data_IF_302238227031
#
_entry.id   IF_302238227031
#
_cell.length_a   1.000
_cell.length_b   1.000
_cell.length_c   1.000
_cell.angle_alpha   90.00
_cell.angle_beta   90.00
_cell.angle_gamma   90.00
#
_symmetry.space_group_name_H-M   'P 1'
#
loop_
_entity.id
_entity.type
_entity.pdbx_description
1 polymer ?
#
# COMPACT_ATOMS: atom_id res chain seq x y z
N UNK A 1 16.72 -9.99 12.48
CA UNK A 1 15.93 -8.97 12.06
C UNK A 1 15.24 -8.89 10.62
N UNK A 2 13.90 -9.25 10.83
CA UNK A 2 13.12 -9.29 9.51
C UNK A 2 13.62 -8.11 8.66
N UNK A 3 14.14 -8.47 7.76
CA UNK A 3 14.89 -7.04 6.75
C UNK A 3 13.32 -6.37 5.67
N UNK A 4 12.68 -7.51 5.38
CA UNK A 4 11.05 -6.92 4.97
C UNK A 4 9.89 -6.17 5.48
N UNK A 5 9.40 -5.90 6.49
CA UNK A 5 8.99 -5.32 6.80
C UNK A 5 9.81 -3.73 6.62
N UNK A 6 10.83 -4.01 7.52
CA UNK A 6 11.66 -2.17 7.66
C UNK A 6 12.18 -1.77 5.80
N UNK A 7 12.31 -2.49 5.09
CA UNK A 7 12.34 -2.42 3.64
C UNK A 7 11.25 -1.42 3.04
N UNK A 8 9.92 -2.62 3.42
CA UNK A 8 8.68 -1.93 2.98
C UNK A 8 8.37 -0.39 3.02
N UNK A 9 8.40 -0.46 4.42
CA UNK A 9 8.22 0.92 4.90
C UNK A 9 8.90 1.95 4.69
N UNK A 10 10.90 1.53 5.10
CA UNK A 10 11.16 3.04 4.20
C UNK A 10 10.95 3.50 3.32
N UNK A 11 10.46 2.02 2.01
CA UNK A 11 9.80 2.30 0.58
C UNK A 11 8.71 3.10 0.38
N UNK A 12 7.63 2.92 1.55
CA UNK A 12 6.25 3.75 1.81
C UNK A 12 6.65 5.16 2.24
N UNK A 13 7.43 4.96 2.60
CA UNK A 13 7.81 6.72 3.26
C UNK A 13 8.64 7.49 1.95
N UNK A 14 9.12 6.89 0.97
CA UNK A 14 10.12 7.58 -0.35
C UNK A 14 8.73 7.77 -1.47
N UNK A 15 8.35 6.87 -1.38
CA UNK A 15 6.70 6.91 -2.61
C UNK A 15 6.23 7.45 -2.18
N UNK A 16 5.20 7.64 -0.76
CA UNK A 16 4.47 8.83 -0.51
C UNK A 16 4.61 9.99 -0.47
N UNK A 17 6.64 10.58 -0.35
CA UNK A 17 6.83 11.54 -0.84
C UNK A 17 6.80 12.16 -2.10
N UNK A 18 6.79 11.34 -3.10
CA UNK A 18 6.97 11.19 -4.31
C UNK A 18 5.46 11.29 -4.82
N UNK A 19 4.21 10.55 -4.67
CA UNK A 19 3.25 10.28 -5.38
C UNK A 19 1.72 10.98 -4.26
N UNK A 20 1.96 11.30 -3.69
CA UNK A 20 0.81 11.66 -2.67
C UNK A 20 0.05 10.85 -1.72
N UNK A 21 -0.88 11.17 -1.34
CA UNK A 21 -1.71 10.32 0.28
C UNK A 21 -2.30 9.17 -0.70
N UNK A 22 -2.72 9.06 -2.03
CA UNK A 22 -3.72 8.29 -2.70
C UNK A 22 -3.04 7.44 -3.02
N UNK A 23 -1.89 6.58 -2.12
CA UNK A 23 -0.74 5.50 -2.83
C UNK A 23 -0.78 4.15 -1.84
N UNK A 24 -0.91 3.35 -2.67
CA UNK A 24 -0.85 1.95 -2.17
C UNK A 24 0.44 1.04 -2.29
N UNK A 25 0.94 0.69 -1.44
CA UNK A 25 1.91 -0.48 -2.07
C UNK A 25 2.29 -2.08 -2.10
N UNK A 26 1.74 -2.86 -2.89
CA UNK A 26 2.23 -4.24 -3.09
C UNK A 26 3.23 -4.82 -3.31
N UNK A 27 3.60 -5.63 -2.13
CA UNK A 27 4.91 -6.42 -2.10
C UNK A 27 4.81 -7.64 -2.15
N UNK A 28 5.22 -8.32 -3.05
CA UNK A 28 5.71 -9.73 -3.85
C UNK A 28 6.06 -10.15 -2.60
N UNK A 29 5.60 -11.82 -1.83
CA UNK A 29 6.06 -12.63 -0.99
C UNK A 29 5.63 -13.99 -1.63
N UNK A 30 6.63 -14.00 -2.03
CA UNK A 30 6.43 -15.78 -2.78
C UNK A 30 5.38 -15.50 -4.26
N UNK A 31 4.37 -16.36 -4.15
CA UNK A 31 3.12 -15.85 -5.11
C UNK A 31 2.39 -15.23 -4.58
N UNK A 32 2.04 -14.34 -3.84
CA UNK A 32 1.00 -13.46 -3.44
C UNK A 32 1.94 -11.96 -3.61
N UNK A 33 0.74 -11.18 -4.06
CA UNK A 33 1.02 -9.40 -3.49
C UNK A 33 0.31 -9.31 -2.26
N UNK A 34 1.43 -8.89 -1.16
CA UNK A 34 0.79 -8.16 0.27
C UNK A 34 0.68 -6.83 0.08
N UNK A 35 -0.15 -6.26 1.38
CA UNK A 35 -0.12 -4.49 1.40
C UNK A 35 -0.24 -5.00 3.11
N UNK A 36 0.64 -4.04 3.23
CA UNK A 36 0.79 -4.16 4.99
C UNK A 36 0.96 -2.75 6.17
N UNK A 37 0.48 -2.62 6.57
CA UNK A 37 0.12 -1.15 7.34
C UNK A 37 0.17 -1.41 8.75
N UNK A 38 0.68 -0.56 9.62
CA UNK A 38 1.48 -0.51 10.98
C UNK A 38 0.39 0.24 11.55
N UNK A 39 -0.28 0.54 12.64
CA UNK A 39 -1.35 1.16 13.53
C UNK A 39 -0.63 2.24 14.46
N UNK A 40 0.33 1.58 15.04
CA UNK A 40 0.83 2.62 16.04
C UNK A 40 2.08 3.02 16.22
N UNK A 41 2.84 3.16 15.01
CA UNK A 41 3.67 3.74 14.45
C UNK A 41 2.90 5.16 14.47
N UNK A 42 3.26 6.35 15.11
CA UNK A 42 3.27 8.01 14.54
C UNK A 42 3.47 8.03 13.33
N UNK A 43 3.77 7.59 12.53
CA UNK A 43 4.02 8.27 10.97
C UNK A 43 3.46 9.14 10.56
N UNK A 44 4.08 9.97 9.50
CA UNK A 44 3.34 10.55 9.25
C UNK A 44 2.57 11.06 8.55
N UNK A 45 2.38 9.63 8.11
CA UNK A 45 1.19 9.65 7.00
C UNK A 45 -0.54 9.63 7.55
N UNK A 46 -0.22 9.50 9.41
CA UNK A 46 -1.69 9.46 10.23
C UNK A 46 -1.58 11.53 10.16
N UNK A 47 -0.46 11.74 10.13
CA UNK A 47 0.01 13.54 10.26
C UNK A 47 -0.32 14.51 9.06
N UNK A 48 -0.18 13.64 8.33
CA UNK A 48 -0.66 14.27 7.07
C UNK A 48 -2.15 14.31 6.19
N UNK A 49 -2.68 12.67 6.95
CA UNK A 49 -3.93 12.39 6.14
C UNK A 49 -4.99 13.60 7.69
N UNK A 50 -4.40 13.79 8.76
CA UNK A 50 -4.81 15.02 9.76
C UNK A 50 -4.37 16.51 9.14
N UNK A 51 -3.82 16.76 8.64
CA UNK A 51 -2.66 17.99 8.05
C UNK A 51 -4.27 18.28 6.71
N UNK A 52 -4.64 17.46 5.95
CA UNK A 52 -5.62 17.68 4.75
C UNK A 52 -6.78 17.94 5.29
N UNK A 53 -7.57 17.42 6.10
CA UNK A 53 -8.53 17.34 7.22
C UNK A 53 -8.91 18.76 7.70
N UNK A 54 -7.39 19.24 8.32
CA UNK A 54 -7.49 20.36 8.94
C UNK A 54 -8.30 21.70 7.61
N UNK A 55 -7.83 21.40 6.53
CA UNK A 55 -8.03 22.54 5.23
C UNK A 55 -9.41 22.34 4.58
N UNK A 56 -10.33 21.01 5.07
CA UNK A 56 -11.78 21.21 4.70
C UNK A 56 -12.79 21.24 5.81
N UNK A 57 -12.03 21.33 7.07
CA UNK A 57 -13.27 21.55 7.85
C UNK A 57 -13.69 23.23 8.94
N UNK A 58 -14.44 23.61 8.17
CA UNK A 58 -14.58 24.66 8.44
C UNK A 58 -16.27 24.13 9.01
N UNK A 59 -16.25 22.94 9.02
CA UNK A 59 -18.01 21.90 9.76
C UNK A 59 -17.88 20.94 10.46
N UNK A 60 -17.63 21.44 12.05
CA UNK A 60 -17.74 20.90 13.14
C UNK A 60 -18.28 19.00 12.65
N UNK A 61 -17.46 18.65 13.75
CA UNK A 61 -18.38 17.69 14.48
C UNK A 61 -18.50 15.99 14.04
N UNK A 62 -17.34 15.36 13.84
CA UNK A 62 -17.72 13.88 13.90
C UNK A 62 -15.55 13.58 13.78
N UNK A 63 -15.21 13.02 14.39
CA UNK A 63 -14.34 12.69 14.36
C UNK A 63 -14.27 11.65 13.33
N UNK A 64 -13.81 11.67 12.14
CA UNK A 64 -13.84 11.01 10.94
C UNK A 64 -12.64 10.11 11.65
N UNK A 65 -12.94 8.91 11.47
CA UNK A 65 -11.69 7.62 11.95
C UNK A 65 -11.86 7.71 10.37
N UNK A 66 -10.56 8.31 10.43
CA UNK A 66 -10.07 7.79 8.60
C UNK A 66 -9.54 6.15 8.50
N UNK A 67 -10.39 6.05 8.06
CA UNK A 67 -10.17 4.38 7.78
C UNK A 67 -8.70 4.07 6.78
N UNK A 68 -7.75 3.29 7.77
CA UNK A 68 -6.45 3.43 6.77
C UNK A 68 -6.91 2.54 5.31
N UNK A 69 -5.92 2.97 4.55
CA UNK A 69 -5.86 2.23 3.22
C UNK A 69 -5.93 1.33 3.13
N UNK A 70 -5.22 0.31 4.17
CA UNK A 70 -5.15 -0.89 4.48
C UNK A 70 -6.96 -1.85 4.71
N UNK A 71 -7.69 -0.63 4.84
CA UNK A 71 -9.24 -1.66 5.63
C UNK A 71 -10.33 -1.05 3.89
N UNK A 72 -10.07 0.54 3.79
CA UNK A 72 -10.68 0.99 2.39
C UNK A 72 -10.33 -0.62 1.38
N UNK A 73 -8.81 -0.81 1.36
CA UNK A 73 -8.85 -1.73 0.05
C UNK A 73 -9.35 -2.91 0.39
N UNK A 74 -9.14 -3.29 1.54
CA UNK A 74 -9.37 -5.08 1.57
C UNK A 74 -11.03 -4.43 1.79
N UNK A 75 -12.31 -3.50 2.32
CA UNK A 75 -13.32 -3.94 2.14
C UNK A 75 -13.62 -3.70 0.54
N UNK A 76 -12.73 -2.91 -0.28
CA UNK A 76 -13.27 -3.11 -1.36
C UNK A 76 -12.40 -3.85 -2.45
N UNK A 77 -11.80 -4.81 -2.35
CA UNK A 77 -11.38 -6.10 -3.06
C UNK A 77 -11.90 -7.29 -1.81
N UNK A 78 -12.68 -7.41 -1.16
CA UNK A 78 -13.33 -8.10 -0.40
C UNK A 78 -11.79 -9.35 0.11
N UNK A 79 -11.06 -8.25 0.76
CA UNK A 79 -10.08 -9.37 1.12
C UNK A 79 -10.30 -8.86 3.14
N UNK A 80 -9.73 -10.20 3.29
CA UNK A 80 -9.45 -10.28 4.85
C UNK A 80 -8.13 -9.90 5.57
N UNK A 81 -8.25 -8.84 6.69
CA UNK A 81 -7.26 -8.69 6.98
C UNK A 81 -6.67 -8.91 8.50
N UNK A 82 -5.49 -9.54 8.48
CA UNK A 82 -4.64 -10.51 9.57
C UNK A 82 -3.86 -9.70 10.28
N UNK A 83 -3.67 -9.62 11.58
CA UNK A 83 -2.97 -9.20 11.93
C UNK A 83 -1.43 -9.96 12.46
N UNK A 84 -0.41 -9.48 12.65
CA UNK A 84 0.50 -10.52 12.77
C UNK A 84 1.64 -9.76 13.71
N UNK A 85 1.61 -10.95 14.94
CA UNK A 85 2.91 -10.75 16.15
C UNK A 85 2.67 -9.83 17.02
N UNK A 86 3.77 -9.23 17.82
CA UNK A 86 3.02 -8.37 18.95
C UNK A 86 3.05 -7.04 18.43
N UNK A 87 3.19 -6.85 17.35
CA UNK A 87 3.32 -5.20 17.34
C UNK A 87 2.07 -4.69 15.98
N UNK A 88 1.33 -5.41 16.39
CA UNK A 88 0.02 -5.35 15.18
C UNK A 88 0.00 -5.19 14.05
N UNK A 89 0.65 -5.86 13.05
CA UNK A 89 0.53 -5.52 12.16
C UNK A 89 0.20 -5.66 11.02
N UNK A 90 -0.85 -5.30 10.24
CA UNK A 90 -2.09 -5.50 9.65
C UNK A 90 -1.19 -5.77 8.35
N UNK A 91 -2.02 -6.80 8.25
CA UNK A 91 -1.29 -7.42 6.47
C UNK A 91 -3.30 -8.33 6.10
N UNK A 92 -2.91 -7.64 4.45
CA UNK A 92 -3.81 -8.51 3.55
C UNK A 92 -3.10 -8.90 2.18
N UNK A 93 -3.09 -9.63 1.51
CA UNK A 93 -2.83 -10.01 0.49
C UNK A 93 -3.87 -11.26 -0.64
N UNK A 94 -3.49 -11.18 -1.92
CA UNK A 94 -3.95 -12.02 -2.94
C UNK A 94 -2.88 -12.37 -3.59
N UNK A 95 -3.24 -13.60 -4.61
CA UNK A 95 -2.87 -14.20 -5.65
C UNK A 95 -2.08 -13.31 -6.94
N UNK A 96 -0.61 -13.31 -7.35
CA UNK A 96 -0.27 -12.38 -8.43
C UNK A 96 -0.86 -12.92 -9.11
N UNK A 97 -1.23 -14.09 -9.57
CA UNK A 97 -2.42 -13.93 -10.67
C UNK A 97 -3.82 -13.00 -11.10
N UNK A 98 -3.99 -12.74 -9.52
CA UNK A 98 -5.17 -11.74 -9.60
C UNK A 98 -4.73 -10.35 -9.73
N UNK A 99 -3.66 -9.75 -9.65
CA UNK A 99 -3.08 -8.50 -10.01
C UNK A 99 -3.81 -7.69 -10.88
N UNK A 100 -3.87 -7.97 -12.16
CA UNK A 100 -4.31 -7.24 -13.30
C UNK A 100 -5.76 -6.95 -12.96
N UNK A 101 -6.48 -7.63 -12.37
CA UNK A 101 -8.26 -7.66 -12.07
C UNK A 101 -8.64 -6.77 -10.72
N UNK A 102 -7.43 -6.70 -10.05
CA UNK A 102 -7.88 -6.30 -8.50
C UNK A 102 -7.01 -4.66 -9.11
N UNK A 103 -6.23 -4.45 -9.71
CA UNK A 103 -6.05 -3.33 -10.57
C UNK A 103 -6.34 -2.48 -10.86
N UNK A 104 -7.58 -3.13 -11.84
CA UNK A 104 -8.45 -2.24 -12.62
C UNK A 104 -9.80 -1.65 -11.54
N UNK A 105 -9.83 -2.49 -10.92
CA UNK A 105 -10.98 -1.83 -9.71
C UNK A 105 -9.43 -0.89 -8.83
N UNK A 106 -8.87 -0.82 -8.09
CA UNK A 106 -8.27 -0.17 -7.34
C UNK A 106 -7.96 1.17 -8.24
N UNK A 107 -7.30 1.28 -9.31
CA UNK A 107 -7.13 2.71 -10.32
C UNK A 107 -8.82 3.29 -10.40
N UNK A 108 -9.60 2.42 -11.05
CA UNK A 108 -11.15 3.01 -10.77
C UNK A 108 -11.20 3.81 -9.81
N UNK A 109 -11.01 3.84 -8.36
CA UNK A 109 -11.07 4.38 -7.32
C UNK A 109 -10.31 5.17 -7.16
N UNK A 110 -9.14 5.53 -8.23
CA UNK A 110 -8.16 6.73 -7.93
C UNK A 110 -7.46 6.69 -7.01
N UNK A 111 -6.88 4.99 -6.68
CA UNK A 111 -5.57 4.76 -6.31
C UNK A 111 -4.34 4.47 -6.92
N UNK A 112 -3.28 5.41 -6.64
CA UNK A 112 -1.89 4.85 -7.04
C UNK A 112 -1.12 3.64 -6.65
N UNK A 113 -1.16 2.42 -7.49
CA UNK A 113 -0.63 1.34 -6.94
C UNK A 113 0.76 1.23 -7.19
N UNK A 114 1.39 1.11 -6.39
CA UNK A 114 2.94 1.12 -6.36
C UNK A 114 3.13 -0.90 -6.11
N UNK A 115 3.95 -1.63 -7.30
CA UNK A 115 4.05 -3.03 -7.65
C UNK A 115 5.73 -3.01 -7.04
N UNK A 116 5.76 -4.25 -6.31
CA UNK A 116 7.24 -4.66 -5.80
C UNK A 116 7.43 -6.01 -5.72
N UNK A 117 8.34 -6.01 -6.79
CA UNK A 117 8.55 -7.36 -6.98
C UNK A 117 9.66 -8.22 -6.44
N UNK A 118 9.67 -9.29 -6.23
CA UNK A 118 10.74 -9.96 -5.42
C UNK A 118 11.79 -10.07 -6.93
N UNK A 119 12.98 -9.67 -6.47
CA UNK A 119 14.22 -9.67 -7.89
C UNK A 119 14.94 -11.63 -7.61
N UNK A 120 14.81 -12.05 -8.79
CA UNK A 120 15.54 -13.02 -9.06
C UNK A 120 17.04 -13.40 -9.03
N UNK A 121 17.29 -12.88 -7.89
CA UNK A 121 18.69 -13.34 -7.95
C UNK A 121 19.63 -14.54 -7.15
N UNK A 122 20.28 -14.74 -8.17
CA UNK A 122 20.96 -16.55 -8.36
C UNK A 122 21.85 -17.03 -7.02
N UNK A 123 22.27 -15.29 -5.67
CA UNK A 123 22.95 -15.47 -4.66
C UNK A 123 22.32 -16.40 -3.86
N UNK A 124 22.68 -16.84 -3.03
CA UNK A 124 22.19 -17.16 -1.36
C UNK A 124 22.17 -16.39 -0.85
N UNK A 125 21.13 -15.82 -0.22
CA UNK A 125 20.66 -14.71 0.62
C UNK A 125 18.98 -14.06 0.34
N UNK A 126 18.71 -13.31 1.13
CA UNK A 126 17.42 -12.97 1.61
C UNK A 126 17.08 -12.38 -0.02
N UNK A 127 16.23 -12.82 -0.50
CA UNK A 127 15.40 -12.19 -2.35
C UNK A 127 15.32 -10.59 -1.89
N UNK A 128 15.78 -9.85 -2.92
CA UNK A 128 16.01 -8.51 -2.63
C UNK A 128 14.67 -7.94 -3.57
N UNK A 129 14.09 -6.94 -3.38
CA UNK A 129 12.89 -6.42 -3.70
C UNK A 129 13.00 -5.32 -4.10
N UNK A 130 12.20 -4.87 -5.13
CA UNK A 130 12.64 -3.31 -5.93
C UNK A 130 11.04 -2.96 -6.88
N UNK A 131 10.60 -1.71 -6.46
CA UNK A 131 9.40 -1.11 -7.38
C UNK A 131 9.88 -1.14 -8.54
N UNK A 132 8.96 -2.51 -9.21
CA UNK A 132 8.95 -2.55 -10.55
C UNK A 132 7.82 -1.76 -11.42
N UNK A 133 6.64 -1.58 -11.08
CA UNK A 133 5.79 -0.75 -11.49
C UNK A 133 5.14 0.38 -10.45
N UNK A 134 5.20 1.50 -11.51
CA UNK A 134 3.38 2.05 -10.84
C UNK A 134 2.28 2.45 -11.74
N UNK A 135 1.55 2.54 -10.81
CA UNK A 135 -0.10 2.50 -11.49
C UNK A 135 -0.47 3.74 -10.99
N UNK A 136 -1.10 4.72 -12.09
CA UNK A 136 -1.92 5.74 -11.03
C UNK A 136 -3.11 5.77 -12.34
N UNK A 137 -4.00 6.50 -11.74
CA UNK A 137 -5.55 6.47 -12.67
C UNK A 137 -4.89 6.92 -13.52
N UNK A 138 -4.54 8.41 -14.17
CA UNK A 138 -4.05 9.01 -14.78
C UNK A 138 -3.19 8.57 -16.04
N UNK A 139 -2.52 7.29 -15.63
CA UNK A 139 -1.22 6.69 -16.12
C UNK A 139 -1.65 5.10 -16.19
N UNK A 140 -2.62 4.39 -17.29
CA UNK A 140 -2.85 2.64 -17.11
C UNK A 140 -2.13 2.78 -18.80
N UNK A 141 -0.96 2.30 -18.56
CA UNK A 141 -0.18 1.66 -19.42
C UNK A 141 -0.61 0.76 -20.37
N UNK A 142 -2.31 0.08 -20.49
CA UNK A 142 -2.70 -0.32 -21.08
C UNK A 142 -3.37 0.79 -22.53
N UNK A 143 -3.18 1.63 -22.10
CA UNK A 143 -3.38 2.70 -23.38
C UNK A 143 -2.44 3.18 -24.14
N UNK A 144 -1.36 2.92 -24.12
CA UNK A 144 -0.39 4.29 -25.14
C UNK A 144 0.03 2.80 -26.50
N UNK A 145 -0.82 2.29 -26.89
CA UNK A 145 -0.59 1.66 -28.16
C UNK A 145 -0.94 2.61 -29.77
#
# INVERSE_FOLDING_TARGET
MNQIPMQYFNLAKENYSKYGLSVIQLIQIGKFYELWHEPDTSSKQQAYSQAELLVESSIRSRSLEVTPPIEQVASLLDMKIISLGKRSLLQMGFPIYSLTTHLSTLLDKGWTVIVIDELVTNKSGPKERAVSQVYSPSCNLEDCS
#
